data_IF_341304416517
#
_entry.id   IF_341304416517
#
_cell.length_a   1.000
_cell.length_b   1.000
_cell.length_c   1.000
_cell.angle_alpha   90.00
_cell.angle_beta   90.00
_cell.angle_gamma   90.00
#
_symmetry.space_group_name_H-M   'P 1'
#
loop_
_entity.id
_entity.type
_entity.pdbx_description
1 polymer ?
#
# COMPACT_ATOMS: atom_id res chain seq x y z
N UNK A 1 23.41 17.57 -4.07
CA UNK A 1 22.43 18.12 -3.10
C UNK A 1 21.44 17.55 -2.52
N UNK A 2 21.85 17.43 -0.99
CA UNK A 2 20.73 16.51 -0.06
C UNK A 2 19.63 17.59 -0.07
N UNK A 3 18.37 17.39 -0.12
CA UNK A 3 16.91 17.71 0.11
C UNK A 3 16.80 17.71 1.61
N UNK A 4 16.96 18.28 2.65
CA UNK A 4 16.78 18.43 3.72
C UNK A 4 15.08 18.17 4.22
N UNK A 5 14.06 17.91 4.98
CA UNK A 5 12.69 17.80 5.60
C UNK A 5 12.76 20.01 5.92
N UNK A 6 13.78 20.20 6.06
CA UNK A 6 13.67 22.01 7.09
C UNK A 6 13.29 22.73 5.49
N UNK A 7 13.79 22.18 4.30
CA UNK A 7 14.01 23.15 2.86
C UNK A 7 12.30 23.89 3.04
N UNK A 8 12.66 24.56 2.38
CA UNK A 8 11.65 25.49 1.38
C UNK A 8 11.71 24.53 0.06
N UNK A 9 10.04 24.20 -0.37
CA UNK A 9 10.12 22.93 -1.24
C UNK A 9 9.20 24.15 -2.09
N UNK A 10 9.86 23.87 -3.59
CA UNK A 10 9.32 24.45 -4.97
C UNK A 10 8.95 23.34 -5.52
N UNK A 11 8.28 23.51 -6.78
CA UNK A 11 7.44 22.10 -7.48
C UNK A 11 8.85 20.57 -7.81
N UNK A 12 9.92 21.61 -7.98
CA UNK A 12 11.14 20.76 -8.37
C UNK A 12 11.78 20.04 -7.22
N UNK A 13 11.82 20.89 -6.11
CA UNK A 13 12.47 19.58 -4.77
C UNK A 13 11.74 18.77 -4.38
N UNK A 14 10.24 19.07 -4.54
CA UNK A 14 9.05 18.27 -3.70
C UNK A 14 8.96 17.49 -4.55
N UNK A 15 8.94 17.17 -5.93
CA UNK A 15 9.17 15.96 -6.93
C UNK A 15 10.72 15.19 -7.31
N UNK A 16 11.70 16.01 -7.04
CA UNK A 16 12.72 15.35 -6.73
C UNK A 16 12.65 14.45 -5.44
N UNK A 17 12.21 15.27 -4.53
CA UNK A 17 12.52 14.43 -3.33
C UNK A 17 11.08 12.92 -2.93
N UNK A 18 10.23 13.15 -3.53
CA UNK A 18 8.92 12.43 -3.32
C UNK A 18 9.34 11.20 -4.78
N UNK A 19 10.08 11.73 -5.63
CA UNK A 19 10.11 10.66 -6.85
C UNK A 19 10.78 9.17 -6.74
N UNK A 20 11.76 9.11 -5.54
CA UNK A 20 12.34 8.20 -5.51
C UNK A 20 11.01 6.69 -5.04
N UNK A 21 10.43 7.65 -3.63
CA UNK A 21 9.27 6.64 -3.61
C UNK A 21 8.12 6.70 -4.29
N UNK A 22 7.80 7.70 -5.32
CA UNK A 22 6.78 6.66 -6.62
C UNK A 22 7.17 6.08 -7.05
N UNK A 23 8.32 5.85 -7.52
CA UNK A 23 9.12 4.50 -8.51
C UNK A 23 8.86 3.17 -7.64
N UNK A 24 9.37 3.69 -6.24
CA UNK A 24 9.27 2.49 -5.30
C UNK A 24 8.21 1.72 -5.35
N UNK A 25 6.96 2.74 -5.29
CA UNK A 25 5.74 1.90 -5.08
C UNK A 25 5.25 1.26 -6.50
N UNK A 26 5.75 2.10 -7.45
CA UNK A 26 5.44 1.51 -8.57
C UNK A 26 6.01 0.15 -9.11
N UNK A 27 7.38 0.14 -8.82
CA UNK A 27 8.09 -1.07 -8.80
C UNK A 27 7.55 -2.53 -7.73
N UNK A 28 7.18 -1.82 -6.68
CA UNK A 28 6.54 -3.14 -5.58
C UNK A 28 4.90 -3.50 -6.35
N UNK A 29 4.40 -2.68 -6.79
CA UNK A 29 3.19 -2.82 -7.34
C UNK A 29 3.55 -3.85 -8.88
N UNK A 30 4.32 -3.79 -9.45
CA UNK A 30 5.17 -4.83 -10.60
C UNK A 30 5.04 -5.51 -9.93
N UNK A 31 6.51 -5.93 -9.58
CA UNK A 31 6.53 -7.30 -8.50
C UNK A 31 5.82 -7.72 -8.54
N UNK A 32 4.88 -7.52 -7.62
CA UNK A 32 3.50 -8.15 -6.87
C UNK A 32 2.73 -9.00 -8.02
N UNK A 33 2.72 -8.13 -9.74
CA UNK A 33 1.79 -8.50 -10.84
C UNK A 33 2.72 -9.61 -11.52
N UNK A 34 3.86 -9.81 -11.99
CA UNK A 34 4.91 -10.46 -12.01
C UNK A 34 5.16 -12.15 -11.46
N UNK A 35 5.16 -11.72 -10.14
CA UNK A 35 4.91 -12.69 -8.77
C UNK A 35 3.65 -13.62 -9.27
N UNK A 36 2.30 -12.77 -9.47
CA UNK A 36 1.25 -13.84 -9.26
C UNK A 36 1.59 -14.41 -11.02
N UNK A 37 2.01 -14.21 -12.02
CA UNK A 37 2.00 -14.64 -13.35
C UNK A 37 2.79 -16.01 -13.43
N UNK A 38 4.16 -15.64 -12.24
CA UNK A 38 5.01 -16.64 -12.39
C UNK A 38 4.24 -17.97 -11.72
N UNK A 39 3.69 -17.84 -10.40
CA UNK A 39 2.80 -18.73 -9.91
C UNK A 39 1.47 -19.31 -10.62
N UNK A 40 0.91 -18.49 -11.55
CA UNK A 40 -0.60 -18.74 -12.14
C UNK A 40 0.21 -19.91 -13.36
N UNK A 41 1.26 -19.18 -13.99
CA UNK A 41 1.67 -20.36 -15.36
C UNK A 41 2.35 -21.52 -15.29
N UNK A 42 3.19 -21.32 -14.09
CA UNK A 42 4.00 -22.68 -13.44
C UNK A 42 4.02 -23.70 -12.37
N UNK A 43 3.23 -23.10 -11.52
CA UNK A 43 2.82 -23.83 -10.15
C UNK A 43 1.37 -24.67 -10.24
N UNK A 44 0.73 -24.05 -11.04
CA UNK A 44 -0.69 -24.92 -11.66
C UNK A 44 -1.90 -24.08 -10.95
N UNK A 45 -3.04 -24.29 -11.01
CA UNK A 45 -4.58 -23.92 -10.64
C UNK A 45 -4.31 -24.30 -9.44
N UNK A 46 -4.61 -25.39 -8.66
CA UNK A 46 -4.75 -25.22 -7.13
C UNK A 46 -3.67 -24.84 -6.20
N UNK A 47 -2.56 -24.42 -6.62
CA UNK A 47 -1.40 -23.79 -6.28
C UNK A 47 -1.78 -22.48 -6.23
N UNK A 48 -2.20 -21.89 -7.11
CA UNK A 48 -2.67 -20.06 -7.34
C UNK A 48 -3.84 -20.34 -6.57
N UNK A 49 -4.88 -20.61 -6.56
CA UNK A 49 -5.97 -21.00 -5.52
C UNK A 49 -5.35 -20.82 -3.93
N UNK A 50 -5.04 -22.16 -3.94
CA UNK A 50 -4.41 -21.93 -1.98
C UNK A 50 -3.50 -20.77 -1.96
N UNK A 51 -2.76 -19.98 -2.67
CA UNK A 51 -2.42 -18.79 -2.37
C UNK A 51 -3.33 -17.60 -1.90
N UNK A 52 -4.10 -17.66 -2.82
CA UNK A 52 -5.45 -16.27 -2.61
C UNK A 52 -6.15 -16.73 -1.67
N UNK A 53 -6.39 -17.99 -1.16
CA UNK A 53 -7.42 -18.13 -0.16
C UNK A 53 -6.51 -17.74 1.26
N UNK A 54 -5.51 -18.09 1.38
CA UNK A 54 -4.69 -17.64 2.23
C UNK A 54 -3.94 -16.46 2.29
N UNK A 55 -3.88 -15.87 1.75
CA UNK A 55 -3.01 -14.28 1.16
C UNK A 55 -4.03 -13.76 2.42
N UNK A 56 -5.21 -13.26 2.11
CA UNK A 56 -5.74 -11.89 3.41
C UNK A 56 -5.35 -12.45 5.05
N UNK A 57 -5.30 -13.56 5.24
CA UNK A 57 -4.80 -13.73 6.72
C UNK A 57 -3.40 -13.74 6.75
N UNK A 58 -2.89 -13.73 5.86
CA UNK A 58 -1.13 -13.34 5.82
C UNK A 58 -0.76 -11.48 5.98
N UNK A 59 -1.99 -10.93 5.03
CA UNK A 59 -1.89 -9.47 4.92
C UNK A 59 -2.27 -8.70 5.77
N UNK A 60 -3.36 -9.44 6.63
CA UNK A 60 -4.02 -8.57 7.91
C UNK A 60 -2.68 -8.94 9.08
N UNK A 61 -1.71 -10.40 8.99
CA UNK A 61 -0.78 -9.84 10.45
C UNK A 61 0.09 -9.23 9.44
N UNK A 62 0.59 -9.08 8.20
CA UNK A 62 1.24 -7.99 7.98
C UNK A 62 1.36 -6.32 7.74
N UNK A 63 -0.12 -6.32 8.12
CA UNK A 63 -0.51 -5.08 7.79
C UNK A 63 -0.42 -4.19 8.82
N UNK A 64 0.17 -4.23 10.03
CA UNK A 64 0.85 -3.61 11.51
C UNK A 64 2.19 -3.14 10.54
N UNK A 65 2.85 -3.75 9.58
CA UNK A 65 4.06 -3.23 9.29
C UNK A 65 3.67 -1.98 8.54
N UNK A 66 2.51 -1.86 7.76
CA UNK A 66 1.87 -1.01 7.49
C UNK A 66 1.37 0.30 8.04
N UNK A 67 0.52 -0.15 8.91
CA UNK A 67 0.04 0.70 10.19
C UNK A 67 1.82 2.09 10.61
N UNK A 68 2.47 0.82 11.17
CA UNK A 68 3.67 1.57 12.24
C UNK A 68 4.58 2.12 11.29
N UNK A 69 4.91 1.55 10.02
CA UNK A 69 5.74 2.63 9.14
C UNK A 69 4.68 4.02 8.77
N UNK A 70 3.52 3.92 8.10
CA UNK A 70 2.91 5.41 8.10
C UNK A 70 2.65 5.99 9.74
N UNK A 71 2.36 5.35 10.36
CA UNK A 71 1.78 6.20 11.66
C UNK A 71 3.19 6.64 12.23
N UNK A 72 3.60 6.08 12.60
CA UNK A 72 5.15 6.13 12.89
C UNK A 72 5.88 6.86 12.29
N UNK A 73 6.36 7.14 11.17
CA UNK A 73 6.88 8.08 10.24
C UNK A 73 6.79 9.73 10.18
N UNK A 74 4.97 9.75 10.42
CA UNK A 74 4.25 11.19 10.90
C UNK A 74 4.88 11.49 12.05
N UNK A 75 4.86 10.31 13.25
CA UNK A 75 5.10 10.72 14.55
C UNK A 75 6.70 11.29 14.91
N UNK A 76 7.60 10.90 14.81
CA UNK A 76 8.58 10.97 14.17
C UNK A 76 9.24 12.46 13.31
N UNK A 77 8.85 12.29 12.16
CA UNK A 77 8.80 13.80 11.42
C UNK A 77 8.30 14.73 12.31
N UNK A 78 7.21 14.84 12.77
CA UNK A 78 6.76 15.89 13.70
C UNK A 78 7.47 16.01 14.56
N UNK A 79 8.07 15.27 15.61
CA UNK A 79 8.85 15.45 16.55
C UNK A 79 10.45 15.51 16.27
N UNK A 80 10.35 15.31 14.98
CA UNK A 80 11.58 16.12 14.51
C UNK A 80 11.25 17.42 13.70
N UNK A 81 10.47 17.66 14.02
CA UNK A 81 9.96 19.63 13.38
C UNK A 81 9.71 20.27 14.88
N UNK A 82 9.58 19.72 15.69
CA UNK A 82 9.45 20.41 17.30
C UNK A 82 11.07 19.91 17.88
N UNK A 83 12.24 20.05 16.89
CA UNK A 83 13.52 19.79 17.41
C UNK A 83 14.24 18.86 18.32
N UNK A 84 12.79 18.42 18.76
CA UNK A 84 13.32 17.12 19.94
C UNK A 84 14.18 15.89 18.96
N UNK A 85 15.19 15.92 18.73
CA UNK A 85 16.05 14.86 17.82
C UNK A 85 16.08 13.60 18.71
N UNK A 86 16.73 13.67 19.81
CA UNK A 86 16.68 12.58 20.90
C UNK A 86 15.11 11.87 21.42
N UNK A 87 14.16 12.66 21.15
CA UNK A 87 12.98 12.11 21.21
C UNK A 87 12.67 10.96 20.10
N UNK A 88 12.72 11.79 19.12
CA UNK A 88 12.36 11.22 17.34
C UNK A 88 12.87 9.90 17.40
N UNK A 89 14.73 10.06 18.19
CA UNK A 89 15.34 8.51 17.89
C UNK A 89 14.76 7.43 18.54
N UNK A 90 14.38 7.89 19.57
CA UNK A 90 13.79 6.98 21.00
C UNK A 90 12.58 6.44 20.21
N UNK A 91 11.57 7.23 19.81
CA UNK A 91 10.45 6.86 19.18
C UNK A 91 10.66 6.09 17.84
N UNK A 92 11.64 5.77 17.22
CA UNK A 92 11.42 5.14 16.28
C UNK A 92 12.59 3.90 16.56
N UNK A 93 13.19 4.15 17.72
CA UNK A 93 13.73 2.87 17.80
C UNK A 93 12.45 1.65 18.71
N UNK A 94 11.76 2.23 19.25
CA UNK A 94 10.86 1.58 20.18
C UNK A 94 9.56 0.97 19.38
N UNK A 95 9.13 1.89 18.10
CA UNK A 95 8.51 1.63 17.43
C UNK A 95 9.18 0.40 16.94
N UNK A 96 10.66 0.29 16.13
CA UNK A 96 11.37 -1.06 15.85
C UNK A 96 11.28 -2.44 16.47
N UNK A 97 11.60 -2.03 17.86
CA UNK A 97 11.83 -3.12 18.66
C UNK A 97 10.19 -3.54 19.35
N UNK A 98 9.29 -2.57 19.42
CA UNK A 98 7.99 -3.42 19.25
C UNK A 98 7.49 -4.39 18.30
N UNK A 99 7.85 -3.40 17.34
CA UNK A 99 7.12 -4.45 15.97
C UNK A 99 8.25 -5.86 15.72
N UNK A 100 8.71 -6.14 16.14
CA UNK A 100 10.25 -7.06 16.45
C UNK A 100 9.43 -8.17 16.85
N UNK A 101 9.16 -7.59 18.40
CA UNK A 101 7.90 -8.81 19.37
C UNK A 101 7.04 -9.01 18.96
N UNK A 102 6.36 -7.92 18.13
CA UNK A 102 4.40 -8.06 17.87
C UNK A 102 4.84 -8.80 17.19
N UNK A 103 5.74 -8.89 15.80
CA UNK A 103 6.26 -9.77 14.64
C UNK A 103 6.14 -11.15 14.86
N UNK A 104 6.86 -11.55 15.75
CA UNK A 104 7.32 -13.11 16.80
C UNK A 104 6.02 -13.30 17.67
N UNK A 105 5.73 -12.58 18.11
CA UNK A 105 4.31 -13.46 18.85
C UNK A 105 3.11 -13.80 17.33
N UNK A 106 3.02 -12.84 16.40
CA UNK A 106 1.90 -13.10 15.37
C UNK A 106 2.76 -14.64 14.27
N UNK A 107 4.01 -14.70 13.98
CA UNK A 107 4.58 -15.46 13.62
C UNK A 107 4.23 -16.90 14.27
N UNK A 108 4.50 -17.32 15.48
CA UNK A 108 4.18 -18.25 16.73
C UNK A 108 2.52 -18.36 16.27
N UNK A 109 1.67 -17.25 16.41
CA UNK A 109 0.33 -17.20 16.71
C UNK A 109 -0.02 -17.61 15.09
N UNK A 110 0.29 -17.09 14.43
CA UNK A 110 -0.03 -17.89 12.72
C UNK A 110 0.29 -19.29 12.64
N UNK A 111 1.03 -19.45 12.92
CA UNK A 111 1.65 -21.32 12.78
C UNK A 111 0.44 -21.99 13.31
N UNK A 112 0.00 -21.47 14.45
CA UNK A 112 -1.30 -22.08 15.30
C UNK A 112 -1.94 -21.94 14.62
N UNK A 113 -2.23 -20.61 13.73
CA UNK A 113 -4.07 -20.59 13.44
C UNK A 113 -3.57 -21.07 11.76
N UNK A 114 -2.99 -21.19 10.99
CA UNK A 114 -2.58 -21.37 9.93
C UNK A 114 -3.48 -22.23 9.70
N UNK A 115 -3.82 -23.48 9.94
CA UNK A 115 -4.45 -24.99 9.42
C UNK A 115 -5.94 -24.16 9.87
N UNK A 116 -6.27 -24.23 10.76
CA UNK A 116 -7.58 -23.47 11.42
C UNK A 116 -7.97 -22.37 10.43
N UNK A 117 -7.30 -21.09 10.13
CA UNK A 117 -7.76 -19.88 9.07
C UNK A 117 -7.93 -20.80 7.65
N UNK A 118 -6.99 -21.11 7.22
CA UNK A 118 -7.16 -21.68 5.84
C UNK A 118 -8.55 -22.69 5.56
N UNK A 119 -8.88 -23.41 6.36
CA UNK A 119 -10.21 -24.24 6.45
C UNK A 119 -11.20 -23.33 6.54
N UNK A 120 -11.14 -22.19 7.29
CA UNK A 120 -12.28 -20.72 7.60
C UNK A 120 -12.41 -20.10 6.25
N UNK A 121 -11.12 -20.13 5.58
CA UNK A 121 -11.09 -19.43 4.17
C UNK A 121 -11.62 -20.30 3.05
N UNK A 122 -12.01 -21.04 3.44
CA UNK A 122 -12.89 -22.01 2.13
C UNK A 122 -11.47 -23.10 1.50
N UNK A 123 -10.57 -23.29 2.24
CA UNK A 123 -9.46 -24.57 1.50
C UNK A 123 -10.35 -25.93 2.21
N UNK A 124 -10.32 -26.54 0.95
CA UNK A 124 -10.83 -28.14 0.84
C UNK A 124 -9.39 -29.26 1.65
N UNK A 125 -9.27 -30.50 1.44
CA UNK A 125 -8.41 -30.88 1.99
C UNK A 125 -7.28 -31.28 0.92
N UNK A 126 -7.38 -30.57 -0.17
CA UNK A 126 -6.74 -30.56 -1.48
C UNK A 126 -6.04 -29.41 -1.29
N UNK A 127 -6.42 -28.29 -1.26
CA UNK A 127 -6.14 -26.93 -1.44
C UNK A 127 -5.17 -26.89 0.07
N UNK A 128 -5.49 -27.69 1.41
CA UNK A 128 -5.57 -27.27 2.58
C UNK A 128 -3.44 -27.31 2.87
N UNK A 129 -2.93 -28.59 2.00
CA UNK A 129 -1.34 -28.90 2.28
C UNK A 129 -0.66 -27.77 1.32
N UNK A 130 -1.30 -27.37 0.45
CA UNK A 130 -0.60 -26.00 -0.79
C UNK A 130 -0.75 -24.77 0.63
N UNK A 131 -1.89 -24.52 0.85
CA UNK A 131 -2.29 -23.04 1.83
C UNK A 131 -1.02 -23.43 3.35
N UNK A 132 -0.84 -24.58 3.93
CA UNK A 132 -0.03 -24.30 4.79
C UNK A 132 1.40 -24.72 4.48
N UNK A 133 1.45 -25.22 3.41
CA UNK A 133 3.11 -25.00 2.71
C UNK A 133 3.12 -23.62 2.72
N UNK A 134 2.91 -22.96 2.21
CA UNK A 134 3.15 -21.62 1.55
C UNK A 134 3.29 -20.41 3.26
N UNK A 135 1.85 -20.88 3.16
CA UNK A 135 1.97 -19.83 4.89
C UNK A 135 2.98 -19.95 5.69
N UNK A 136 3.53 -21.12 5.86
CA UNK A 136 4.20 -21.57 7.02
C UNK A 136 5.74 -20.47 6.46
N UNK A 137 6.48 -20.75 5.71
CA UNK A 137 6.98 -20.12 4.40
C UNK A 137 7.19 -18.53 4.89
N UNK A 138 5.97 -17.78 4.71
CA UNK A 138 5.77 -16.93 4.32
C UNK A 138 5.50 -16.04 6.07
N UNK A 139 5.27 -16.87 6.59
CA UNK A 139 4.95 -16.75 8.58
C UNK A 139 6.75 -16.61 9.00
N UNK A 140 7.42 -17.19 8.56
CA UNK A 140 9.11 -17.08 8.92
C UNK A 140 9.56 -15.89 8.78
N UNK A 141 8.82 -15.64 7.18
CA UNK A 141 9.19 -13.96 7.02
C UNK A 141 8.29 -12.81 7.01
N UNK A 142 7.58 -12.75 7.95
CA UNK A 142 6.87 -12.10 8.64
C UNK A 142 7.33 -10.77 9.24
N UNK A 143 8.39 -11.33 10.07
CA UNK A 143 8.62 -10.24 10.97
C UNK A 143 9.91 -9.20 9.49
N UNK A 144 10.48 -9.59 8.52
CA UNK A 144 11.66 -8.88 7.26
C UNK A 144 10.08 -8.44 6.41
N UNK A 145 8.98 -8.88 6.42
CA UNK A 145 7.83 -8.08 5.46
C UNK A 145 7.75 -6.99 6.40
N UNK A 146 6.61 -7.11 7.54
CA UNK A 146 6.55 -6.23 8.44
C UNK A 146 7.84 -5.28 8.60
N UNK A 147 8.85 -5.25 8.64
CA UNK A 147 10.79 -4.49 8.97
C UNK A 147 10.60 -3.90 7.38
N UNK A 148 10.72 -4.43 6.00
CA UNK A 148 10.06 -3.65 5.04
C UNK A 148 9.28 -2.45 4.69
N UNK A 149 8.29 -2.44 5.03
CA UNK A 149 6.88 -1.50 4.93
C UNK A 149 7.41 -0.29 5.98
N UNK A 150 7.86 -0.84 7.02
CA UNK A 150 8.34 0.16 8.02
C UNK A 150 9.58 1.19 7.65
N UNK A 151 10.49 0.60 7.38
CA UNK A 151 11.42 1.13 6.58
C UNK A 151 11.54 2.08 5.48
N UNK A 152 10.72 1.52 4.24
CA UNK A 152 10.39 1.82 3.28
C UNK A 152 9.47 3.25 3.34
N UNK A 153 9.15 3.40 4.89
CA UNK A 153 8.71 5.15 5.67
C UNK A 153 9.74 5.59 5.95
N UNK A 154 10.45 4.81 7.26
CA UNK A 154 11.48 5.45 7.63
C UNK A 154 12.73 5.80 7.04
N UNK A 155 12.88 5.56 5.46
CA UNK A 155 13.87 5.57 5.10
C UNK A 155 14.18 6.96 3.98
N UNK A 156 12.61 7.54 4.03
CA UNK A 156 12.33 8.93 4.21
C UNK A 156 12.37 10.20 5.01
N UNK A 157 11.69 9.98 6.04
CA UNK A 157 12.20 10.31 7.00
C UNK A 157 13.50 10.81 7.56
N UNK A 158 14.45 9.54 7.19
CA UNK A 158 16.00 10.25 7.86
C UNK A 158 16.42 10.53 6.41
N UNK A 159 15.92 11.31 5.63
CA UNK A 159 16.34 12.17 3.90
C UNK A 159 16.99 10.75 3.20
N UNK A 160 16.68 9.53 3.24
CA UNK A 160 17.23 8.91 2.29
C UNK A 160 16.55 8.09 1.52
N UNK A 161 15.44 8.39 0.52
CA UNK A 161 14.51 8.12 0.07
C UNK A 161 14.85 7.23 -1.11
N UNK A 162 16.22 7.59 -1.63
CA UNK A 162 16.68 6.59 -2.63
C UNK A 162 17.84 5.63 -2.05
N UNK A 163 18.38 5.72 -1.12
CA UNK A 163 18.27 4.24 -0.31
C UNK A 163 17.10 3.44 -0.52
N UNK A 164 15.57 3.43 -0.06
CA UNK A 164 14.96 2.75 -0.03
C UNK A 164 14.31 2.01 -1.10
N UNK A 165 14.66 3.32 -2.70
CA UNK A 165 14.36 2.57 -3.91
C UNK A 165 15.60 1.88 -4.27
N UNK A 166 16.62 1.82 -3.81
CA UNK A 166 17.52 0.65 -4.13
C UNK A 166 17.46 -0.67 -4.03
N UNK A 167 16.85 -0.50 -1.95
CA UNK A 167 16.80 -1.59 -1.73
C UNK A 167 15.31 -2.22 -1.68
N UNK A 168 14.38 -1.52 -2.16
CA UNK A 168 13.27 -2.30 -3.14
C UNK A 168 13.38 -2.68 -4.44
N UNK A 169 14.60 -1.84 -5.17
CA UNK A 169 15.01 -2.99 -6.33
C UNK A 169 15.60 -4.27 -6.52
N UNK A 170 16.45 -3.87 -5.54
CA UNK A 170 17.25 -4.93 -5.01
C UNK A 170 16.56 -6.36 -4.83
N UNK A 171 15.16 -6.18 -3.80
CA UNK A 171 14.74 -6.57 -3.27
C UNK A 171 13.74 -7.40 -4.28
N UNK A 172 13.28 -6.81 -5.21
CA UNK A 172 12.11 -6.78 -6.12
C UNK A 172 12.97 -7.76 -7.98
N UNK A 173 14.45 -7.61 -7.71
CA UNK A 173 14.95 -8.06 -8.96
C UNK A 173 15.38 -9.38 -8.03
N UNK A 174 15.58 -9.32 -6.97
CA UNK A 174 15.90 -11.51 -6.11
C UNK A 174 14.57 -11.95 -6.00
N UNK A 175 13.59 -11.04 -6.07
CA UNK A 175 12.02 -11.77 -5.77
C UNK A 175 11.98 -12.80 -7.66
N UNK A 176 12.10 -11.65 -8.39
CA UNK A 176 11.52 -12.05 -9.91
C UNK A 176 12.84 -13.23 -10.44
N UNK A 177 13.94 -12.96 -10.27
CA UNK A 177 14.94 -13.91 -10.56
C UNK A 177 14.40 -15.39 -9.45
N UNK A 178 14.97 -15.34 -8.38
CA UNK A 178 14.42 -16.71 -7.39
C UNK A 178 13.00 -17.17 -7.76
N UNK A 179 12.24 -16.68 -8.60
CA UNK A 179 11.00 -17.23 -9.03
C UNK A 179 10.87 -17.71 -10.44
N UNK A 180 11.90 -17.00 -10.84
CA UNK A 180 12.45 -18.07 -11.91
C UNK A 180 13.36 -19.18 -12.05
N UNK A 181 14.20 -19.04 -10.82
CA UNK A 181 15.22 -20.08 -10.61
C UNK A 181 14.18 -21.39 -9.55
N UNK A 182 13.44 -20.64 -8.83
CA UNK A 182 12.70 -21.81 -8.11
C UNK A 182 11.60 -22.57 -9.06
N UNK A 183 10.60 -21.88 -9.51
CA UNK A 183 9.67 -22.24 -10.22
C UNK A 183 9.65 -22.92 -10.72
N UNK A 184 10.33 -22.21 -12.02
CA UNK A 184 10.38 -22.59 -13.32
C UNK A 184 11.84 -23.72 -13.39
N UNK A 185 12.84 -23.50 -12.84
CA UNK A 185 13.89 -24.52 -13.25
C UNK A 185 13.82 -25.74 -12.11
N UNK A 186 13.89 -25.16 -11.13
CA UNK A 186 14.07 -26.43 -9.77
C UNK A 186 12.52 -26.82 -9.74
N UNK A 187 11.32 -26.32 -10.23
CA UNK A 187 10.18 -27.21 -10.23
C UNK A 187 9.75 -27.08 -9.00
N UNK A 188 9.78 -26.13 -7.69
CA UNK A 188 9.76 -26.27 -6.35
C UNK A 188 8.03 -26.04 -6.45
N UNK A 189 7.03 -25.33 -7.08
CA UNK A 189 5.92 -25.51 -6.87
C UNK A 189 5.87 -24.18 -5.58
N UNK A 190 4.75 -24.48 -5.60
CA UNK A 190 4.51 -23.58 -3.55
C UNK A 190 5.61 -23.07 -2.74
N UNK A 191 6.19 -23.86 -2.75
CA UNK A 191 7.07 -23.64 -2.07
C UNK A 191 8.21 -22.66 -2.55
N UNK A 192 8.95 -23.11 -3.68
CA UNK A 192 9.72 -22.31 -4.48
C UNK A 192 9.24 -20.72 -4.87
N UNK A 193 7.85 -20.27 -4.40
CA UNK A 193 7.09 -19.20 -4.54
C UNK A 193 7.48 -18.41 -3.24
N UNK A 194 7.32 -19.62 -2.36
CA UNK A 194 6.86 -18.52 -1.24
C UNK A 194 8.75 -18.27 -0.65
N UNK A 195 9.14 -19.32 -0.95
CA UNK A 195 11.00 -19.09 -0.72
C UNK A 195 11.25 -17.96 -1.28
N UNK A 196 11.30 -17.34 -2.50
CA UNK A 196 11.22 -16.29 -3.13
C UNK A 196 11.24 -14.91 -2.78
N UNK A 197 9.65 -14.87 -2.33
CA UNK A 197 9.36 -13.89 -1.73
C UNK A 197 9.35 -14.13 -0.14
N UNK A 198 9.52 -14.84 0.57
CA UNK A 198 10.20 -14.84 1.91
C UNK A 198 11.85 -14.50 1.75
N UNK A 199 12.67 -14.41 0.90
CA UNK A 199 14.03 -14.06 0.65
C UNK A 199 14.28 -12.71 0.44
N UNK A 200 12.51 -12.58 -0.86
CA UNK A 200 12.74 -10.97 -1.46
C UNK A 200 12.71 -9.92 0.17
N UNK A 201 11.77 -10.54 0.92
CA UNK A 201 11.36 -9.40 1.93
C UNK A 201 12.44 -9.62 2.96
N UNK A 202 12.87 -10.22 3.28
CA UNK A 202 14.48 -10.23 3.86
C UNK A 202 15.74 -9.37 3.47
N UNK A 203 15.42 -9.42 2.34
CA UNK A 203 16.29 -8.51 1.37
C UNK A 203 16.12 -6.93 2.12
N UNK A 204 14.37 -6.94 1.85
CA UNK A 204 13.58 -5.60 2.06
C UNK A 204 13.78 -4.90 3.24
N UNK A 205 13.54 -6.19 4.41
CA UNK A 205 13.77 -5.83 6.09
C UNK A 205 14.84 -5.67 6.18
N UNK A 206 15.78 -6.66 6.07
CA UNK A 206 17.00 -6.51 7.01
C UNK A 206 18.21 -5.59 6.61
N UNK A 207 18.47 -5.37 5.68
CA UNK A 207 19.26 -4.24 4.76
C UNK A 207 19.22 -3.24 5.50
N UNK A 208 17.84 -2.53 5.62
CA UNK A 208 17.56 -1.29 6.19
C UNK A 208 17.95 -1.39 7.65
N UNK A 209 17.29 -2.58 8.18
CA UNK A 209 17.50 -2.65 9.91
C UNK A 209 19.20 -2.72 10.43
N UNK A 210 20.10 -3.35 9.53
CA UNK A 210 21.05 -3.44 9.68
C UNK A 210 21.89 -1.82 9.43
N UNK A 211 21.41 -1.60 8.13
CA UNK A 211 21.84 -0.19 8.19
C UNK A 211 21.71 1.09 9.64
N UNK A 212 20.38 1.23 9.69
CA UNK A 212 20.04 1.75 11.16
C UNK A 212 20.62 0.88 12.48
N UNK A 213 21.09 -0.12 12.47
CA UNK A 213 21.93 -0.41 13.67
C UNK A 213 23.64 0.25 13.56
N UNK A 214 24.00 -0.08 12.65
CA UNK A 214 25.61 0.95 12.24
C UNK A 214 25.34 2.10 12.41
N UNK A 215 26.68 2.53 12.31
CA UNK A 215 26.76 3.96 12.21
C UNK A 215 26.66 4.22 10.52
N UNK A 216 25.52 5.43 10.55
CA UNK A 216 25.19 5.49 9.33
C UNK A 216 25.11 7.41 9.26
N UNK A 217 25.26 7.36 8.26
CA UNK A 217 24.89 9.63 7.92
C UNK A 217 24.11 9.86 7.48
N UNK A 218 23.03 9.17 8.53
CA UNK A 218 20.96 9.63 8.22
C UNK A 218 20.89 10.31 9.69
N UNK A 219 19.91 11.03 10.19
CA UNK A 219 19.45 11.42 11.27
C UNK A 219 18.94 10.58 12.09
N UNK A 220 18.34 9.30 11.49
CA UNK A 220 17.82 8.52 12.14
C UNK A 220 18.93 6.88 12.79
N UNK A 221 18.67 6.64 13.57
CA UNK A 221 19.88 5.59 14.41
C UNK A 221 19.22 4.56 15.47
N UNK A 222 19.19 3.47 15.26
CA UNK A 222 18.54 2.79 16.41
C UNK A 222 19.57 2.77 17.67
N UNK A 223 18.81 3.12 18.54
CA UNK A 223 19.68 3.06 20.14
C UNK A 223 18.68 3.05 21.11
N UNK A 224 18.76 2.82 22.23
CA UNK A 224 18.62 2.46 23.35
C UNK A 224 17.37 3.91 23.46
N UNK A 225 15.77 2.75 23.99
CA UNK A 225 14.52 3.67 24.09
C UNK A 225 14.16 3.23 25.23
N UNK A 226 13.16 3.66 25.78
CA UNK A 226 12.11 3.37 27.17
C UNK A 226 10.79 3.11 26.36
N UNK A 227 9.69 2.35 27.51
CA UNK A 227 8.61 2.13 27.22
C UNK A 227 7.79 3.44 26.84
N UNK A 228 7.21 3.71 25.71
CA UNK A 228 6.29 5.14 25.57
C UNK A 228 4.65 4.69 25.28
N UNK A 229 4.24 4.59 25.82
CA UNK A 229 2.90 3.80 25.44
C UNK A 229 1.79 5.06 24.98
N UNK A 230 2.21 6.47 25.10
CA UNK A 230 1.78 7.33 24.41
C UNK A 230 2.41 7.30 23.19
N UNK A 231 3.26 7.12 22.74
CA UNK A 231 4.51 7.08 21.29
C UNK A 231 3.55 6.35 20.58
N UNK A 232 2.97 4.86 21.00
CA UNK A 232 3.03 3.68 20.76
C UNK A 232 1.44 3.83 20.51
N UNK A 233 0.30 4.39 20.80
CA UNK A 233 -0.82 4.55 20.94
C UNK A 233 -0.82 5.73 19.80
N UNK A 234 -0.13 6.67 19.77
CA UNK A 234 -0.43 7.87 18.56
C UNK A 234 -0.06 6.80 17.52
N UNK A 235 1.15 5.88 17.14
CA UNK A 235 1.08 5.41 16.10
C UNK A 235 0.53 4.50 15.40
N UNK A 236 -0.50 3.89 16.38
CA UNK A 236 -1.43 2.82 15.85
C UNK A 236 -2.64 3.99 15.65
N UNK A 237 -3.25 5.09 15.67
CA UNK A 237 -4.38 5.70 15.61
C UNK A 237 -4.10 6.58 14.42
N UNK A 238 -2.42 6.94 14.18
CA UNK A 238 -2.43 7.41 12.81
C UNK A 238 -2.13 6.39 12.05
N UNK A 239 -1.66 5.28 12.38
CA UNK A 239 -1.46 4.52 10.86
C UNK A 239 -2.67 3.56 10.76
N UNK A 240 -3.92 3.70 11.44
CA UNK A 240 -5.34 2.90 11.34
C UNK A 240 -5.68 3.06 10.30
N UNK A 241 -5.69 4.27 9.44
CA UNK A 241 -5.91 4.33 8.03
C UNK A 241 -5.36 3.36 7.00
N UNK A 242 -4.23 3.08 7.05
CA UNK A 242 -3.46 1.78 6.24
C UNK A 242 -3.86 0.72 7.00
N UNK A 243 -3.52 0.32 8.04
CA UNK A 243 -4.75 -1.07 8.48
C UNK A 243 -6.34 -1.03 7.91
N UNK A 244 -7.22 -0.01 8.37
CA UNK A 244 -8.54 -0.15 7.65
C UNK A 244 -8.45 -0.11 6.52
N UNK A 245 -7.60 0.45 5.59
CA UNK A 245 -7.54 0.27 4.21
C UNK A 245 -7.21 -1.19 3.28
N UNK A 246 -6.46 -2.03 4.02
CA UNK A 246 -5.96 -2.72 4.10
C UNK A 246 -6.79 -4.54 3.77
N UNK A 247 -7.40 -3.92 5.37
CA UNK A 247 -8.58 -4.83 5.50
C UNK A 247 -9.33 -4.69 4.50
N UNK A 248 -10.39 -3.86 4.33
CA UNK A 248 -11.31 -3.37 3.57
C UNK A 248 -11.28 -3.56 2.20
N UNK A 249 -9.80 -3.25 1.59
CA UNK A 249 -9.48 -4.08 0.68
C UNK A 249 -9.88 -5.28 0.27
N UNK A 250 -9.33 -6.26 0.85
CA UNK A 250 -10.09 -7.52 1.13
C UNK A 250 -11.66 -7.92 1.08
N UNK A 251 -12.28 -7.79 1.97
CA UNK A 251 -13.32 -7.51 2.08
C UNK A 251 -14.12 -6.66 0.61
N UNK A 252 -13.84 -5.47 0.35
CA UNK A 252 -14.72 -5.19 -1.60
C UNK A 252 -13.83 -6.29 -2.50
N UNK A 253 -13.08 -6.49 -2.20
CA UNK A 253 -12.65 -7.55 -3.87
C UNK A 253 -13.27 -8.89 -3.58
N UNK A 254 -13.55 -9.17 -2.18
CA UNK A 254 -14.56 -10.46 -2.35
C UNK A 254 -15.65 -10.27 -3.21
N UNK A 255 -16.55 -9.07 -2.48
CA UNK A 255 -17.66 -8.01 -3.14
C UNK A 255 -18.02 -8.06 -4.44
N UNK A 256 -16.88 -7.86 -5.07
CA UNK A 256 -16.92 -7.01 -6.41
C UNK A 256 -16.87 -8.62 -7.12
N UNK A 257 -15.87 -9.55 -6.48
CA UNK A 257 -15.86 -10.99 -7.32
C UNK A 257 -17.43 -11.88 -7.28
N UNK A 258 -18.26 -11.75 -6.11
CA UNK A 258 -19.67 -12.02 -5.97
C UNK A 258 -20.59 -11.23 -6.64
N UNK A 259 -20.46 -9.81 -7.35
CA UNK A 259 -21.64 -9.01 -7.76
C UNK A 259 -21.12 -9.93 -8.86
N UNK A 260 -20.04 -9.73 -9.37
CA UNK A 260 -19.83 -9.57 -10.80
C UNK A 260 -19.98 -11.53 -11.34
N UNK A 261 -19.23 -12.41 -10.71
CA UNK A 261 -19.56 -13.64 -11.00
C UNK A 261 -21.38 -13.91 -10.86
N UNK A 262 -22.01 -13.13 -10.37
CA UNK A 262 -23.29 -13.21 -10.31
C UNK A 262 -24.26 -12.50 -12.12
N UNK A 263 -23.59 -11.40 -12.31
CA UNK A 263 -23.99 -10.58 -13.02
C UNK A 263 -23.68 -11.24 -14.43
N UNK A 264 -22.18 -11.44 -14.60
CA UNK A 264 -21.10 -11.27 -15.97
C UNK A 264 -20.59 -12.81 -15.78
N UNK A 265 -20.70 -13.75 -14.84
CA UNK A 265 -19.89 -15.26 -14.57
C UNK A 265 -18.46 -14.70 -14.86
N UNK A 266 -17.86 -15.82 -14.79
CA UNK A 266 -16.33 -15.78 -14.99
C UNK A 266 -16.24 -14.62 -15.84
N UNK A 267 -16.20 -14.31 -16.69
CA UNK A 267 -15.74 -13.65 -17.81
C UNK A 267 -16.19 -12.18 -17.12
N UNK A 268 -16.52 -11.66 -16.28
CA UNK A 268 -17.07 -10.30 -14.91
C UNK A 268 -15.62 -10.67 -14.16
N UNK A 269 -15.16 -11.88 -13.65
CA UNK A 269 -14.42 -12.11 -12.79
C UNK A 269 -12.97 -11.52 -13.67
N UNK A 270 -12.65 -12.26 -14.32
CA UNK A 270 -11.55 -12.12 -15.26
C UNK A 270 -11.54 -10.65 -15.41
N UNK A 271 -12.62 -9.98 -16.18
CA UNK A 271 -12.65 -8.38 -16.49
C UNK A 271 -11.88 -7.92 -15.40
N UNK A 272 -12.35 -7.84 -14.24
CA UNK A 272 -11.92 -7.33 -12.87
C UNK A 272 -10.74 -7.29 -12.38
N UNK A 273 -10.21 -8.29 -12.86
CA UNK A 273 -8.70 -9.02 -12.32
C UNK A 273 -7.56 -8.15 -12.95
N UNK A 274 -7.98 -7.99 -14.18
CA UNK A 274 -7.14 -7.36 -15.26
C UNK A 274 -7.05 -6.22 -15.01
N UNK A 275 -8.56 -5.15 -14.53
CA UNK A 275 -8.54 -3.64 -13.98
C UNK A 275 -7.68 -3.78 -12.50
N UNK A 276 -7.85 -4.50 -11.98
CA UNK A 276 -7.26 -4.64 -10.44
C UNK A 276 -5.76 -4.76 -10.72
N UNK A 277 -4.95 -5.54 -11.84
CA UNK A 277 -3.94 -5.40 -11.64
C UNK A 277 -2.83 -3.84 -12.75
N UNK A 278 -4.04 -3.48 -13.33
CA UNK A 278 -3.79 -2.11 -13.96
C UNK A 278 -4.14 -0.79 -13.08
N UNK A 279 -5.08 -1.16 -12.10
CA UNK A 279 -5.30 0.25 -11.28
C UNK A 279 -4.37 0.23 -10.00
N UNK A 280 -3.54 -1.16 -9.33
CA UNK A 280 -3.18 -1.12 -8.21
C UNK A 280 -1.55 0.01 -9.11
N UNK A 281 -1.12 -0.41 -9.97
CA UNK A 281 0.52 0.08 -10.44
C UNK A 281 -0.24 2.08 -10.87
N UNK A 282 -1.33 2.28 -10.90
CA UNK A 282 -1.52 3.78 -11.35
C UNK A 282 -2.09 4.12 -9.52
N UNK A 283 -2.77 3.50 -9.11
CA UNK A 283 -2.58 4.12 -7.60
C UNK A 283 -1.11 3.85 -6.74
N UNK A 284 -0.67 2.88 -6.95
CA UNK A 284 0.61 3.39 -6.50
C UNK A 284 1.70 4.65 -6.64
N UNK A 285 1.52 5.64 -7.91
CA UNK A 285 1.92 7.03 -8.05
C UNK A 285 1.50 7.88 -6.66
N UNK A 286 0.16 7.70 -6.88
CA UNK A 286 -0.44 8.52 -5.97
C UNK A 286 -0.48 8.00 -4.01
N UNK A 287 -0.01 6.95 -3.78
CA UNK A 287 0.63 6.37 -2.48
C UNK A 287 2.37 6.56 -2.33
N UNK A 288 3.17 6.49 -3.41
CA UNK A 288 4.23 7.03 -3.49
C UNK A 288 4.36 8.50 -3.59
N UNK A 289 3.77 9.21 -3.84
CA UNK A 289 3.92 10.35 -3.39
C UNK A 289 3.38 11.09 -2.45
N UNK A 290 2.18 10.81 -1.61
CA UNK A 290 2.15 10.70 -0.75
C UNK A 290 2.47 10.06 0.94
N UNK A 291 3.52 8.66 0.70
CA UNK A 291 4.38 8.78 1.33
C UNK A 291 5.43 9.14 1.63
N UNK A 292 5.75 9.47 -0.11
CA UNK A 292 7.42 10.77 0.32
C UNK A 292 6.89 11.87 0.63
N UNK A 293 5.82 12.75 1.07
CA UNK A 293 5.78 14.08 0.84
C UNK A 293 5.17 13.96 2.73
N UNK A 294 4.51 12.96 3.18
CA UNK A 294 4.25 13.09 4.29
C UNK A 294 5.15 13.42 5.61
N UNK A 295 6.55 12.95 5.42
CA UNK A 295 7.70 13.22 6.47
C UNK A 295 7.82 14.49 6.11
N UNK A 296 7.50 15.53 4.78
CA UNK A 296 7.76 16.79 5.03
C UNK A 296 6.59 17.59 5.52
N UNK A 297 5.50 17.25 5.31
CA UNK A 297 4.30 17.98 6.16
C UNK A 297 4.17 17.50 7.36
N UNK A 298 5.17 16.53 8.48
CA UNK A 298 4.92 15.79 9.35
C UNK A 298 5.69 17.13 9.96
N UNK A 299 7.26 16.97 9.29
CA UNK A 299 8.29 17.94 9.92
C UNK A 299 7.66 19.60 9.94
N UNK A 300 7.49 19.71 9.08
CA UNK A 300 6.80 21.39 9.18
C UNK A 300 5.41 21.27 10.28
N UNK A 301 4.77 20.66 10.22
CA UNK A 301 3.82 20.42 11.24
C UNK A 301 4.09 20.23 12.72
N UNK A 302 5.02 20.00 13.00
CA UNK A 302 6.02 20.14 14.17
C UNK A 302 6.59 21.03 14.37
N UNK A 303 6.91 21.72 13.33
CA UNK A 303 7.86 23.02 13.48
C UNK A 303 6.83 24.17 13.79
N UNK A 304 5.86 24.77 13.88
CA UNK A 304 4.56 25.06 13.65
C UNK A 304 5.00 26.07 12.14
N UNK A 305 5.10 25.40 11.22
CA UNK A 305 5.71 26.42 10.42
C UNK A 305 4.79 26.67 9.12
N UNK A 306 3.26 27.48 9.61
CA UNK A 306 1.87 27.09 8.40
C UNK A 306 2.00 27.51 7.07
N UNK A 307 3.13 28.90 7.14
CA UNK A 307 3.08 28.87 5.66
C UNK A 307 4.13 28.29 4.62
N UNK A 308 4.66 27.27 5.06
CA UNK A 308 4.97 25.96 4.70
C UNK A 308 4.04 24.86 4.25
N UNK A 309 3.16 24.67 5.66
CA UNK A 309 2.41 23.86 5.51
C UNK A 309 1.11 24.17 4.50
N UNK A 310 1.33 25.65 3.97
CA UNK A 310 0.18 26.02 3.21
C UNK A 310 0.58 26.10 1.65
N UNK A 311 1.76 26.04 1.71
CA UNK A 311 2.74 26.02 0.49
C UNK A 311 2.50 24.60 0.25
N UNK A 312 2.98 23.57 0.69
CA UNK A 312 2.91 22.10 0.32
C UNK A 312 1.60 21.36 0.35
N UNK A 313 0.03 22.06 0.76
CA UNK A 313 -0.88 21.91 0.46
C UNK A 313 -1.57 21.79 -0.89
N UNK A 314 -1.13 23.46 -1.26
CA UNK A 314 -1.47 23.74 -2.45
C UNK A 314 -0.93 22.99 -3.60
N UNK A 315 1.11 22.90 -3.64
CA UNK A 315 1.49 22.33 -4.30
C UNK A 315 1.28 20.94 -4.47
N UNK A 316 0.78 20.12 -3.51
CA UNK A 316 0.44 19.14 -3.92
C UNK A 316 -0.76 18.28 -4.19
N UNK A 317 -1.35 18.93 -4.35
CA UNK A 317 -3.53 19.48 -5.00
C UNK A 317 -2.97 19.59 -6.42
N UNK A 318 -2.31 20.78 -6.80
CA UNK A 318 -1.87 20.93 -7.95
C UNK A 318 -1.05 20.05 -8.98
N UNK A 319 -0.46 18.54 -8.31
CA UNK A 319 0.45 17.69 -8.50
C UNK A 319 -0.08 16.74 -8.98
N UNK A 320 -1.09 16.33 -7.49
CA UNK A 320 -1.84 15.47 -8.13
C UNK A 320 -2.81 15.61 -9.02
N UNK A 321 -3.64 16.42 -9.20
CA UNK A 321 -4.32 17.08 -9.66
C UNK A 321 -4.25 16.61 -11.86
N UNK A 322 -2.96 17.35 -11.80
CA UNK A 322 -2.04 17.32 -13.03
C UNK A 322 -1.95 15.49 -13.13
N UNK A 323 -1.35 14.55 -12.34
CA UNK A 323 -0.88 13.52 -12.15
C UNK A 323 -2.70 12.53 -12.35
N UNK A 324 -3.81 12.66 -11.78
CA UNK A 324 -5.10 12.05 -12.15
C UNK A 324 -5.40 12.58 -13.51
N UNK A 325 -4.91 13.72 -14.11
CA UNK A 325 -5.62 13.78 -15.69
C UNK A 325 -4.65 13.23 -16.53
N UNK A 326 -3.36 13.40 -16.47
CA UNK A 326 -2.53 12.29 -17.45
C UNK A 326 -2.62 10.89 -17.03
N UNK A 327 -3.05 10.70 -15.77
CA UNK A 327 -3.09 9.16 -16.24
C UNK A 327 -4.38 8.51 -16.47
N UNK A 328 -5.61 9.42 -16.12
CA UNK A 328 -6.82 8.79 -16.87
C UNK A 328 -6.98 9.61 -18.29
N UNK A 329 -6.11 10.33 -18.84
CA UNK A 329 -6.13 10.14 -20.35
C UNK A 329 -5.27 9.09 -20.77
N UNK A 330 -4.05 8.73 -19.82
CA UNK A 330 -3.17 7.10 -20.26
C UNK A 330 -4.28 6.25 -20.37
N UNK A 331 -4.87 5.95 -19.49
CA UNK A 331 -5.56 4.89 -18.87
C UNK A 331 -6.69 4.47 -19.96
N UNK A 332 -7.54 5.84 -20.62
CA UNK A 332 -8.88 5.39 -21.89
C UNK A 332 -7.89 5.69 -23.01
N UNK A 333 -6.93 6.88 -23.33
CA UNK A 333 -6.29 6.27 -24.74
C UNK A 333 -5.77 4.92 -25.03
N UNK A 334 -4.83 4.13 -23.72
CA UNK A 334 -4.00 2.78 -23.75
C UNK A 334 -5.29 1.85 -23.46
N UNK A 335 -6.46 1.89 -22.88
CA UNK A 335 -7.28 0.49 -22.62
C UNK A 335 -7.24 -0.43 -23.60
N UNK A 336 -6.76 -0.52 -24.73
CA UNK A 336 -6.83 -1.48 -25.96
C UNK A 336 -5.63 -2.43 -25.49
N UNK A 337 -4.83 -1.41 -25.32
CA UNK A 337 -3.24 -2.50 -25.29
C UNK A 337 -3.36 -2.94 -24.38
N UNK A 338 -3.76 -1.95 -22.81
CA UNK A 338 -3.46 -2.41 -21.86
C UNK A 338 -4.12 -3.96 -21.33
N UNK A 339 -5.70 -3.97 -22.34
CA UNK A 339 -6.22 -5.32 -21.35
C UNK A 339 -5.75 -6.14 -22.70
N UNK A 340 -4.97 -5.58 -23.75
CA UNK A 340 -4.65 -6.59 -24.49
C UNK A 340 -3.18 -7.52 -24.32
N UNK A 341 -2.76 -6.76 -22.80
CA UNK A 341 -1.85 -7.97 -22.33
C UNK A 341 -2.01 -8.78 -21.80
N UNK A 342 -3.15 -8.89 -21.56
CA UNK A 342 -3.81 -10.03 -20.60
C UNK A 342 -4.78 -10.96 -21.28
N UNK A 343 -5.52 -10.27 -22.06
CA UNK A 343 -6.65 -10.95 -22.39
C UNK A 343 -7.04 -10.96 -24.37
N UNK A 344 -5.86 -10.95 -25.05
CA UNK A 344 -5.76 -10.57 -26.63
C UNK A 344 -6.51 -12.02 -27.06
N UNK A 345 -5.69 -12.81 -26.12
CA UNK A 345 -6.02 -14.54 -27.15
C UNK A 345 -7.77 -14.74 -27.22
N UNK A 346 -8.97 -14.05 -26.27
CA UNK A 346 -10.24 -13.68 -26.70
C UNK A 346 -11.03 -12.26 -26.64
N UNK A 347 -11.11 -12.17 -28.10
CA UNK A 347 -11.66 -10.75 -28.43
C UNK A 347 -13.20 -10.60 -27.83
N UNK A 348 -13.99 -11.28 -27.58
CA UNK A 348 -15.09 -11.22 -26.85
C UNK A 348 -15.05 -10.27 -24.98
N UNK A 349 -13.67 -11.08 -24.93
CA UNK A 349 -13.04 -10.71 -23.14
C UNK A 349 -12.56 -9.55 -23.37
N UNK A 350 -11.78 -8.90 -24.56
CA UNK A 350 -10.88 -7.75 -25.01
C UNK A 350 -11.48 -7.06 -24.81
N UNK A 351 -13.00 -6.69 -25.68
CA UNK A 351 -13.79 -5.90 -26.25
C UNK A 351 -14.48 -5.25 -24.62
N UNK A 352 -15.00 -6.49 -23.60
CA UNK A 352 -15.42 -6.06 -22.73
C UNK A 352 -14.56 -5.11 -21.47
N UNK A 353 -13.17 -6.11 -21.66
CA UNK A 353 -12.12 -5.43 -20.64
C UNK A 353 -12.38 -3.97 -20.76
N UNK A 354 -12.12 -3.42 -22.06
CA UNK A 354 -11.63 -2.29 -22.64
C UNK A 354 -13.02 -1.39 -22.46
N UNK A 355 -14.13 -1.99 -22.56
CA UNK A 355 -15.58 -1.07 -22.34
C UNK A 355 -15.48 -1.35 -20.31
N UNK A 356 -15.41 -2.13 -19.80
CA UNK A 356 -15.01 -1.93 -18.24
C UNK A 356 -13.84 -1.34 -17.39
N UNK A 357 -13.18 -1.32 -18.26
CA UNK A 357 -11.64 -0.63 -17.76
C UNK A 357 -11.97 1.22 -18.43
N UNK A 358 -12.40 1.59 -19.24
CA UNK A 358 -12.74 3.03 -19.78
C UNK A 358 -13.46 3.58 -18.45
N UNK A 359 -14.78 2.83 -18.11
CA UNK A 359 -15.47 3.21 -17.52
C UNK A 359 -14.76 3.70 -16.04
N UNK A 360 -14.04 2.95 -15.64
CA UNK A 360 -13.45 2.48 -14.24
C UNK A 360 -12.51 3.41 -14.30
N UNK A 361 -11.56 3.75 -15.46
CA UNK A 361 -10.97 4.74 -15.46
C UNK A 361 -10.36 6.33 -14.92
N UNK A 362 -12.09 6.43 -15.31
CA UNK A 362 -13.16 7.73 -14.86
C UNK A 362 -12.61 8.20 -13.37
N UNK A 363 -11.99 6.62 -12.59
CA UNK A 363 -11.93 6.86 -10.99
C UNK A 363 -10.58 7.61 -10.86
N UNK A 364 -9.80 7.60 -11.42
CA UNK A 364 -8.74 7.79 -11.23
C UNK A 364 -8.59 9.73 -11.02
N UNK A 365 -9.24 10.07 -11.36
CA UNK A 365 -9.69 11.63 -11.87
C UNK A 365 -10.22 11.74 -9.91
N UNK A 366 -10.13 11.20 -9.02
CA UNK A 366 -10.93 11.22 -8.28
C UNK A 366 -9.97 10.70 -6.93
N UNK A 367 -9.31 9.64 -7.12
CA UNK A 367 -8.48 8.70 -6.64
C UNK A 367 -7.29 9.62 -5.36
N UNK A 368 -6.97 9.81 -6.28
CA UNK A 368 -5.61 10.33 -5.69
C UNK A 368 -6.05 11.67 -4.73
N UNK A 369 -6.56 12.26 -4.68
CA UNK A 369 -7.09 13.60 -3.85
C UNK A 369 -7.42 12.58 -2.28
N UNK A 370 -8.22 11.59 -2.56
CA UNK A 370 -8.84 10.74 -1.29
C UNK A 370 -7.53 10.46 -0.55
N UNK A 371 -6.81 9.68 -1.62
CA UNK A 371 -5.45 9.29 -1.10
C UNK A 371 -4.51 10.15 -0.45
N UNK A 372 -4.28 11.31 -1.03
CA UNK A 372 -3.27 12.20 -0.33
C UNK A 372 -3.90 12.86 0.98
N UNK A 373 -4.95 13.23 0.80
CA UNK A 373 -5.63 14.12 1.90
C UNK A 373 -5.96 12.96 3.24
N UNK A 374 -6.15 11.58 3.33
CA UNK A 374 -5.81 11.20 4.27
C UNK A 374 -4.74 11.15 4.75
N UNK A 375 -3.42 10.40 3.81
CA UNK A 375 -2.10 11.05 4.11
C UNK A 375 -1.61 12.31 4.87
N UNK A 376 -1.91 13.36 4.49
CA UNK A 376 -1.63 14.36 5.08
C UNK A 376 -2.08 14.49 6.30
N UNK A 377 -3.38 14.28 6.50
CA UNK A 377 -4.25 13.87 7.73
C UNK A 377 -3.55 12.90 8.69
N UNK A 378 -2.62 11.78 8.12
CA UNK A 378 -1.95 10.87 9.00
C UNK A 378 -0.74 12.25 9.37
N UNK A 379 -0.27 12.59 8.42
CA UNK A 379 1.14 13.69 8.68
C UNK A 379 1.01 14.28 9.49
N UNK A 380 -0.15 15.36 9.72
CA UNK A 380 -0.82 16.15 10.82
C UNK A 380 -0.76 15.30 12.03
N UNK A 381 -0.52 14.42 12.49
CA UNK A 381 -1.08 13.20 13.69
C UNK A 381 -2.23 13.73 13.86
N UNK A 382 -3.47 13.56 12.96
CA UNK A 382 -4.76 13.96 13.21
C UNK A 382 -5.23 12.09 12.42
N UNK A 383 -4.94 11.06 12.97
CA UNK A 383 -4.91 10.19 12.80
C UNK A 383 -6.10 9.55 12.96
N UNK A 384 -7.34 10.21 13.44
CA UNK A 384 -8.82 10.03 13.30
C UNK A 384 -9.67 10.30 12.40
N UNK A 385 -9.13 11.82 11.36
CA UNK A 385 -9.75 12.02 10.11
C UNK A 385 -9.17 11.70 9.34
N UNK A 386 -7.94 11.13 9.35
CA UNK A 386 -7.43 10.22 8.43
C UNK A 386 -7.93 8.66 7.89
N UNK A 387 -8.38 7.94 9.45
CA UNK A 387 -9.21 6.81 9.27
C UNK A 387 -10.25 6.74 9.15
N UNK A 388 -11.35 7.67 9.21
CA UNK A 388 -12.44 8.30 8.91
C UNK A 388 -12.62 8.54 7.62
N UNK A 389 -11.57 8.81 6.57
CA UNK A 389 -11.66 9.15 5.03
C UNK A 389 -11.21 7.83 4.42
N UNK A 390 -10.41 7.02 5.00
CA UNK A 390 -9.95 5.75 4.19
C UNK A 390 -11.05 5.19 4.60
N UNK A 391 -11.64 4.64 5.82
CA UNK A 391 -12.33 3.66 6.19
C UNK A 391 -13.66 4.06 5.50
N UNK A 392 -14.21 5.12 5.49
CA UNK A 392 -15.72 5.58 4.57
C UNK A 392 -15.58 5.32 2.60
N UNK A 393 -14.03 6.34 2.33
CA UNK A 393 -14.10 5.90 1.09
C UNK A 393 -14.32 4.09 0.68
N UNK A 394 -12.87 3.05 1.31
CA UNK A 394 -13.14 2.41 1.16
C UNK A 394 -14.37 0.96 1.85
N UNK A 395 -14.61 1.22 2.86
CA UNK A 395 -15.53 0.06 3.60
C UNK A 395 -17.28 0.53 3.02
N UNK A 396 -17.51 1.93 3.50
CA UNK A 396 -18.68 2.34 3.34
C UNK A 396 -19.02 3.06 1.68
N UNK A 397 -18.60 3.91 1.17
CA UNK A 397 -18.74 4.17 0.00
C UNK A 397 -18.45 3.15 -0.98
N UNK A 398 -17.70 2.45 -1.30
CA UNK A 398 -17.34 1.68 -2.04
C UNK A 398 -17.93 0.19 -2.15
N UNK A 399 -18.22 -0.56 -0.85
CA UNK A 399 -19.03 -1.43 -0.76
C UNK A 399 -20.53 -1.23 -0.86
N UNK A 400 -21.14 0.14 -0.26
CA UNK A 400 -22.37 0.77 -0.49
C UNK A 400 -22.74 1.11 -2.01
N UNK A 401 -21.64 1.17 -3.01
CA UNK A 401 -21.97 1.66 -4.12
C UNK A 401 -22.32 0.66 -4.85
N UNK A 402 -21.44 -0.42 -4.99
CA UNK A 402 -21.02 -2.15 -5.68
C UNK A 402 -22.31 -3.08 -4.86
N UNK A 403 -22.77 -2.41 -3.87
CA UNK A 403 -24.08 -3.26 -3.78
C UNK A 403 -25.44 -2.60 -4.62
N UNK A 404 -25.22 -1.56 -4.61
CA UNK A 404 -26.67 -0.17 -4.60
C UNK A 404 -26.79 -0.30 -6.21
N UNK A 405 -25.75 0.22 -6.56
CA UNK A 405 -25.72 0.82 -8.24
C UNK A 405 -25.88 -0.76 -9.25
N UNK A 406 -25.38 -1.85 -9.25
CA UNK A 406 -26.00 -2.87 -9.65
C UNK A 406 -27.25 -2.74 -9.91
N UNK A 407 -28.34 -2.81 -9.01
CA UNK A 407 -29.80 -3.09 -8.72
C UNK A 407 -30.22 -1.72 -9.80
N UNK A 408 -29.77 -0.77 -10.50
CA UNK A 408 -30.15 0.05 -11.10
C UNK A 408 -29.52 -0.02 -12.64
N UNK A 409 -28.25 -0.25 -12.70
CA UNK A 409 -27.50 -0.44 -14.04
C UNK A 409 -26.89 -1.89 -14.22
N UNK A 410 -27.08 -2.56 -13.74
CA UNK A 410 -26.39 -4.06 -14.10
C UNK A 410 -25.21 -4.00 -13.81
N UNK A 411 -24.45 -4.75 -14.87
CA UNK A 411 -23.43 -4.92 -14.70
C UNK A 411 -22.50 -3.36 -14.65
N UNK A 412 -22.84 -2.43 -15.93
CA UNK A 412 -22.30 -1.19 -15.76
C UNK A 412 -22.35 -0.90 -13.97
N UNK A 413 -23.47 -1.09 -13.32
CA UNK A 413 -23.16 -0.55 -12.16
C UNK A 413 -21.97 -0.82 -11.01
N UNK A 414 -21.53 -2.23 -11.72
CA UNK A 414 -20.33 -2.44 -10.71
C UNK A 414 -19.04 -1.52 -11.22
N UNK A 415 -18.96 -1.54 -12.33
CA UNK A 415 -17.64 -0.52 -12.79
C UNK A 415 -18.23 0.93 -12.32
N UNK A 416 -19.16 1.52 -12.53
CA UNK A 416 -19.55 2.87 -11.67
C UNK A 416 -19.34 2.96 -10.54
N UNK A 417 -19.32 2.28 -9.94
CA UNK A 417 -19.64 1.65 -8.12
C UNK A 417 -18.32 2.96 -7.76
N UNK A 418 -17.00 2.40 -8.44
CA UNK A 418 -15.52 3.04 -8.03
C UNK A 418 -15.55 4.62 -8.08
N UNK A 419 -16.48 4.65 -9.34
CA UNK A 419 -16.03 6.66 -9.81
C UNK A 419 -17.27 7.27 -8.42
N UNK A 420 -18.43 6.66 -8.06
CA UNK A 420 -18.94 7.38 -7.03
C UNK A 420 -18.97 6.82 -5.66
N UNK A 421 -18.09 6.07 -5.37
CA UNK A 421 -17.57 5.92 -4.20
C UNK A 421 -15.76 7.07 -4.02
N UNK A 422 -15.20 7.11 -5.09
CA UNK A 422 -14.01 7.77 -4.97
C UNK A 422 -14.52 9.60 -5.05
N UNK A 423 -15.57 9.60 -5.53
CA UNK A 423 -16.15 11.56 -5.70
C UNK A 423 -16.76 11.25 -4.41
N UNK A 424 -17.20 10.31 -3.86
CA UNK A 424 -17.88 11.30 -2.19
C UNK A 424 -16.83 10.94 -0.92
N UNK A 425 -15.55 9.69 -1.72
CA UNK A 425 -14.46 9.79 -0.73
C UNK A 425 -13.56 11.84 -1.16
N UNK A 426 -13.97 11.95 -2.08
CA UNK A 426 -12.90 13.36 -2.19
C UNK A 426 -13.83 14.68 -1.48
N UNK A 427 -15.15 14.36 -1.95
CA UNK A 427 -15.96 15.50 -0.92
C UNK A 427 -16.17 15.25 0.84
N UNK A 428 -15.81 13.94 1.04
CA UNK A 428 -15.53 13.53 2.71
C UNK A 428 -14.58 14.32 3.15
N UNK A 429 -13.05 14.43 2.13
CA UNK A 429 -11.87 14.78 1.95
C UNK A 429 -11.88 16.16 2.51
N UNK A 430 -12.63 16.61 1.32
CA UNK A 430 -12.69 18.48 1.03
C UNK A 430 -13.18 19.43 2.72
N UNK A 431 -14.32 18.49 3.17
CA UNK A 431 -15.57 18.57 4.45
C UNK A 431 -14.18 18.76 5.64
N UNK A 432 -13.48 17.60 5.45
CA UNK A 432 -12.49 17.49 6.78
C UNK A 432 -11.21 18.85 6.25
N UNK A 433 -10.76 18.82 5.36
CA UNK A 433 -9.98 19.58 4.96
C UNK A 433 -10.39 21.44 5.10
N UNK A 434 -11.58 21.58 4.87
CA UNK A 434 -12.39 23.20 5.46
C UNK A 434 -12.37 23.33 6.35
N UNK A 435 -12.64 22.29 7.60
CA UNK A 435 -13.56 22.19 8.49
C UNK A 435 -11.99 22.43 9.58
N UNK A 436 -10.56 21.76 9.05
CA UNK A 436 -9.70 21.55 10.05
C UNK A 436 -8.57 22.82 9.57
N UNK A 437 -8.53 23.40 8.50
CA UNK A 437 -8.13 24.13 7.94
C UNK A 437 -7.63 25.61 9.12
N UNK A 438 -8.25 26.11 10.16
CA UNK A 438 -7.82 26.97 11.07
C UNK A 438 -7.54 26.82 12.20
N UNK A 439 -7.43 25.27 12.36
CA UNK A 439 -6.60 24.44 13.72
C UNK A 439 -5.06 24.35 13.33
N UNK A 440 -5.02 23.92 11.84
CA UNK A 440 -3.28 23.53 11.53
C UNK A 440 -3.00 24.89 10.69
N UNK A 441 -3.81 25.57 10.08
CA UNK A 441 -3.25 27.03 10.23
C UNK A 441 -2.59 26.73 8.28
N UNK A 442 -2.57 26.22 7.67
CA UNK A 442 -2.86 25.96 6.14
C UNK A 442 -3.54 26.59 5.09
N UNK A 443 -4.66 26.95 5.66
CA UNK A 443 -5.59 28.23 4.57
C UNK A 443 -4.96 30.01 4.46
#
# INVERSE_FOLDING_TARGET
>A
MNISLSDHFTYKKLLRFTFPSIVMMILTSIYGVVDGVFVSNFVGSEAFASINIIMPFLMILGAIGFMTGSGGSALVALTFGTGNEKKAKEIFSLLVYVLIAVGFLFTVGGEILLAPMARLLGADEILLPYCVRYGRIILLALIPFMLQNVFQSFLVVAERPQLGLLITIASGLTNMILDAYFIAVLRLGVVGAAAATAISQSIGGLIPLLYFIFPNRSRLRLGRTRMDFSALLKTCTNGASEFMTNISMSIVNMLYNWQLMRLAGSDGVAVYGVIMYVSFIFAALFIGYSMGSAPIVGYHCGAGNKSELKNLLRKSFRLILTFQIILTIVAEAGAPFLAGIFVRYNMNLLDMTVHAFRSYSISFLFMGFSIYASSFFTALNDGFVSAVISFCRTMIFETGAVIILPFFLGVSGIWYSIIAAEFMAVCLSLFFLIRKAKKYGYT
#
